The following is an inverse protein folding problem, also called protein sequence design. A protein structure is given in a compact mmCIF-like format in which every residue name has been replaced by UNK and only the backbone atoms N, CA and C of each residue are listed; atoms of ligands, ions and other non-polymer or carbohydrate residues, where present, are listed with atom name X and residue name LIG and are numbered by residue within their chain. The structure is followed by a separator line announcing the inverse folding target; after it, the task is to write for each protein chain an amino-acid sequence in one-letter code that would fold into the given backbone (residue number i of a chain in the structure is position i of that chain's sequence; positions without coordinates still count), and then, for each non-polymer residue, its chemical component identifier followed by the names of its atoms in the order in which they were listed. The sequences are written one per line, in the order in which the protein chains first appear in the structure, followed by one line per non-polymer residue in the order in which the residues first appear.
data_IF_569254063040
#
_entry.id   IF_569254063040
#
_cell.length_a   1.000
_cell.length_b   1.000
_cell.length_c   1.000
_cell.angle_alpha   90.00
_cell.angle_beta   90.00
_cell.angle_gamma   90.00
#
_symmetry.space_group_name_H-M   'P 1'
#
loop_
_entity.id
_entity.type
_entity.pdbx_description
1 polymer ?
#
# COMPACT_ATOMS: atom_id res chain seq x y z
N UNK A 1 -19.65 -40.01 -32.34
CA UNK A 1 -19.07 -39.17 -33.57
C UNK A 1 -19.13 -37.35 -32.80
N UNK A 2 -18.76 -36.96 -32.51
CA UNK A 2 -17.23 -36.60 -32.00
C UNK A 2 -16.84 -35.59 -33.25
N UNK A 3 -16.70 -34.45 -33.64
CA UNK A 3 -15.96 -33.91 -34.12
C UNK A 3 -16.04 -32.33 -34.22
N UNK A 4 -15.69 -31.37 -33.60
CA UNK A 4 -14.76 -30.37 -33.25
C UNK A 4 -14.89 -29.11 -33.85
N UNK A 5 -14.62 -28.05 -33.31
CA UNK A 5 -13.98 -26.68 -33.96
C UNK A 5 -14.19 -25.66 -32.39
N UNK A 6 -13.16 -24.37 -32.62
CA UNK A 6 -12.55 -24.76 -31.38
C UNK A 6 -12.31 -23.87 -29.90
N UNK A 7 -12.07 -24.12 -28.50
CA UNK A 7 -12.63 -22.93 -27.89
C UNK A 7 -11.06 -21.97 -27.99
N UNK A 8 -10.96 -21.19 -28.64
CA UNK A 8 -9.87 -20.37 -28.61
C UNK A 8 -9.40 -19.50 -26.98
N UNK A 9 -9.11 -20.36 -26.10
CA UNK A 9 -8.54 -19.43 -24.98
C UNK A 9 -7.43 -18.74 -25.45
N UNK A 10 -7.92 -17.63 -25.32
CA UNK A 10 -7.16 -16.43 -26.01
C UNK A 10 -6.60 -16.00 -24.21
N UNK A 11 -5.52 -16.30 -24.18
CA UNK A 11 -4.56 -15.96 -23.42
C UNK A 11 -4.02 -14.83 -24.08
N UNK A 12 -3.92 -13.54 -23.12
CA UNK A 12 -3.26 -12.07 -23.90
C UNK A 12 -3.99 -10.99 -22.47
N UNK A 13 -2.55 -10.87 -22.14
CA UNK A 13 -2.02 -9.67 -21.40
C UNK A 13 -2.98 -8.62 -20.49
N UNK A 14 -2.76 -8.69 -19.23
CA UNK A 14 -2.56 -7.50 -18.04
C UNK A 14 -1.60 -8.13 -17.51
N UNK A 15 -0.23 -9.20 -17.97
CA UNK A 15 1.20 -8.72 -16.97
C UNK A 15 1.49 -7.13 -17.47
N UNK A 16 1.04 -6.12 -16.52
CA UNK A 16 1.63 -4.78 -16.47
C UNK A 16 2.87 -5.86 -15.24
N UNK A 17 3.55 -5.67 -15.38
CA UNK A 17 4.89 -5.71 -14.01
C UNK A 17 5.39 -4.11 -13.84
N UNK A 18 4.56 -3.86 -12.80
CA UNK A 18 5.29 -2.97 -11.55
C UNK A 18 6.55 -3.18 -11.80
N UNK A 19 7.14 -3.02 -12.69
CA UNK A 19 8.83 -2.67 -12.76
C UNK A 19 8.81 -1.86 -11.19
N UNK A 20 9.21 -1.99 -10.60
CA UNK A 20 9.93 -1.36 -9.53
C UNK A 20 11.37 -0.71 -10.06
N UNK A 21 11.23 0.71 -10.54
CA UNK A 21 12.74 1.30 -10.93
C UNK A 21 13.86 0.49 -10.15
N UNK A 22 14.45 -0.16 -11.27
CA UNK A 22 15.59 -0.81 -10.72
C UNK A 22 16.54 0.20 -9.69
N UNK A 23 16.22 -1.03 -7.92
CA UNK A 23 17.11 -0.07 -7.39
C UNK A 23 18.31 -1.05 -6.39
N UNK A 24 19.23 -0.60 -6.82
CA UNK A 24 20.30 -1.05 -6.14
C UNK A 24 20.90 -0.03 -5.12
N UNK A 25 21.37 -0.30 -3.84
CA UNK A 25 21.95 0.34 -2.98
C UNK A 25 23.31 0.51 -3.22
N UNK A 26 23.69 1.74 -3.10
CA UNK A 26 24.67 2.44 -2.86
C UNK A 26 25.86 1.97 -1.97
N UNK A 27 26.92 1.68 -2.88
CA UNK A 27 27.88 1.38 -1.80
C UNK A 27 28.65 2.39 -0.82
N UNK A 28 28.99 1.84 0.12
CA UNK A 28 29.22 2.57 1.20
C UNK A 28 31.08 2.71 1.31
N UNK A 29 31.62 4.01 1.08
CA UNK A 29 32.33 4.20 1.08
C UNK A 29 32.32 5.74 2.38
N UNK A 30 32.73 5.87 3.26
CA UNK A 30 33.45 7.28 3.97
C UNK A 30 33.88 7.77 4.78
N UNK A 31 35.23 8.44 4.82
CA UNK A 31 36.33 8.36 6.13
C UNK A 31 35.73 9.65 6.97
N UNK A 32 36.66 9.73 7.85
CA UNK A 32 36.18 10.21 9.53
C UNK A 32 36.47 11.78 9.15
N UNK A 33 36.12 12.66 10.17
CA UNK A 33 36.29 14.04 10.61
C UNK A 33 35.80 15.19 9.43
N UNK A 34 35.05 16.47 10.17
CA UNK A 34 34.60 16.69 11.34
C UNK A 34 33.25 17.20 10.89
N UNK A 35 32.27 16.97 11.64
CA UNK A 35 30.92 17.40 11.01
C UNK A 35 30.18 18.32 12.04
N UNK A 36 29.44 19.65 11.58
CA UNK A 36 29.09 19.98 12.90
C UNK A 36 28.17 19.83 13.82
N UNK A 37 28.39 20.19 14.69
CA UNK A 37 27.41 19.74 16.57
C UNK A 37 25.81 19.43 15.94
N UNK A 38 25.24 18.50 16.01
CA UNK A 38 24.13 18.66 15.72
C UNK A 38 23.66 18.42 14.06
N UNK A 39 24.72 18.16 13.12
CA UNK A 39 24.36 18.62 11.80
C UNK A 39 24.44 16.96 11.25
N UNK A 40 23.23 16.57 10.19
CA UNK A 40 23.40 15.40 9.71
C UNK A 40 23.58 15.55 8.45
N UNK A 41 24.49 14.35 7.67
CA UNK A 41 24.80 14.21 6.61
C UNK A 41 23.71 13.44 5.80
N UNK A 42 23.42 14.35 4.69
CA UNK A 42 22.35 14.45 3.76
C UNK A 42 22.48 13.00 2.95
N UNK A 43 21.57 11.93 2.73
CA UNK A 43 22.12 11.08 1.64
C UNK A 43 21.83 11.55 0.27
N UNK A 44 22.85 11.02 -0.68
CA UNK A 44 22.77 11.86 -2.19
C UNK A 44 21.61 11.96 -2.88
N UNK A 45 20.83 10.56 -2.45
CA UNK A 45 19.15 10.16 -3.05
C UNK A 45 18.13 11.01 -2.67
N UNK A 46 18.61 11.90 -1.86
CA UNK A 46 17.95 13.35 -1.23
C UNK A 46 17.94 14.28 -2.29
N UNK A 47 18.84 14.73 -2.84
CA UNK A 47 19.42 15.72 -3.72
C UNK A 47 19.24 15.07 -5.02
N UNK A 48 19.42 13.70 -5.54
CA UNK A 48 18.93 12.95 -6.99
C UNK A 48 17.26 12.76 -7.24
N UNK A 49 16.82 12.37 -6.62
CA UNK A 49 15.31 12.10 -6.40
C UNK A 49 14.45 12.56 -5.37
N UNK A 50 14.48 13.17 -4.46
CA UNK A 50 13.65 13.44 -3.21
C UNK A 50 13.36 15.33 -3.69
N UNK A 51 14.32 15.96 -3.79
CA UNK A 51 14.37 17.61 -4.11
C UNK A 51 13.28 17.89 -5.27
N UNK A 52 14.12 16.84 -6.60
CA UNK A 52 13.68 17.05 -7.67
C UNK A 52 12.29 17.07 -7.67
N UNK A 53 11.99 15.80 -7.01
CA UNK A 53 10.04 15.54 -6.92
C UNK A 53 9.15 16.68 -6.30
N UNK A 54 9.68 16.63 -5.22
CA UNK A 54 9.40 18.13 -4.41
C UNK A 54 9.07 19.64 -5.38
N UNK A 55 10.31 19.76 -5.82
CA UNK A 55 10.36 20.91 -7.10
C UNK A 55 8.99 20.40 -8.19
N UNK A 56 9.48 19.73 -8.76
CA UNK A 56 8.75 19.20 -9.92
C UNK A 56 6.99 19.52 -9.87
N UNK A 57 6.23 19.03 -8.28
CA UNK A 57 5.15 18.27 -7.96
C UNK A 57 4.89 19.53 -7.26
N UNK A 58 5.60 20.27 -6.81
CA UNK A 58 4.82 21.31 -5.82
C UNK A 58 4.43 21.06 -4.27
N UNK A 59 4.95 20.27 -4.20
CA UNK A 59 4.55 19.04 -3.26
C UNK A 59 4.69 20.15 -1.37
N UNK A 60 2.90 20.06 -1.12
CA UNK A 60 2.64 20.72 -0.06
C UNK A 60 3.32 22.57 -0.42
N UNK A 61 3.33 22.97 -1.55
CA UNK A 61 3.46 24.20 -1.60
C UNK A 61 5.22 24.36 -1.26
N UNK A 62 5.90 23.76 -1.75
CA UNK A 62 7.67 23.55 -1.17
C UNK A 62 8.19 23.89 -2.24
N UNK A 63 7.99 23.90 -3.65
CA UNK A 63 8.45 23.48 -4.69
C UNK A 63 9.17 24.62 -5.05
N UNK A 64 9.00 26.09 -5.19
CA UNK A 64 9.98 27.21 -5.22
C UNK A 64 11.09 27.39 -4.22
N UNK A 65 10.82 26.21 -2.92
CA UNK A 65 11.95 26.48 -1.88
C UNK A 65 12.41 25.47 -2.34
N UNK A 66 12.68 24.00 -2.80
CA UNK A 66 12.93 22.96 -3.58
C UNK A 66 13.84 23.17 -4.62
N UNK A 67 13.47 24.06 -5.33
CA UNK A 67 14.14 24.41 -6.55
C UNK A 67 15.54 25.46 -5.97
N UNK A 68 15.01 26.33 -5.30
CA UNK A 68 16.45 27.15 -4.48
C UNK A 68 17.47 25.98 -4.04
N UNK A 69 17.13 25.20 -3.08
CA UNK A 69 17.99 23.89 -2.44
C UNK A 69 18.60 23.78 -3.88
N UNK A 70 17.88 23.09 -4.94
CA UNK A 70 18.40 22.10 -5.76
C UNK A 70 19.84 23.40 -6.71
N UNK A 71 19.38 24.37 -6.64
CA UNK A 71 20.10 25.82 -7.49
C UNK A 71 21.68 25.88 -6.18
N UNK A 72 21.34 26.02 -5.22
CA UNK A 72 22.03 26.11 -4.11
C UNK A 72 23.18 24.88 -4.18
N UNK A 73 22.51 23.84 -3.91
CA UNK A 73 23.26 22.87 -3.80
C UNK A 73 23.56 22.10 -5.25
N UNK A 74 24.22 22.33 -6.23
CA UNK A 74 24.56 22.55 -7.08
C UNK A 74 26.20 22.09 -6.89
N UNK A 75 26.60 21.30 -7.54
CA UNK A 75 28.27 21.16 -7.80
C UNK A 75 29.26 21.12 -6.19
N UNK A 76 28.06 20.91 -5.28
CA UNK A 76 28.21 20.75 -4.43
C UNK A 76 28.63 19.09 -3.69
N UNK A 77 29.76 18.52 -2.62
CA UNK A 77 29.65 17.69 -2.08
C UNK A 77 29.34 17.39 -0.19
N UNK A 78 29.08 16.32 -0.14
CA UNK A 78 28.88 16.13 1.91
C UNK A 78 28.04 17.55 2.48
N UNK A 79 26.09 17.19 2.30
CA UNK A 79 25.26 18.38 2.79
C UNK A 79 24.87 17.83 3.72
N UNK A 80 24.81 18.82 4.94
CA UNK A 80 24.56 18.74 6.19
C UNK A 80 23.26 19.50 6.23
N UNK A 81 22.45 18.43 7.51
CA UNK A 81 21.15 19.34 7.39
C UNK A 81 21.22 19.58 9.01
N UNK A 82 21.17 20.88 9.41
CA UNK A 82 20.98 20.93 10.93
C UNK A 82 19.35 21.63 10.96
N UNK A 83 18.99 20.98 12.29
CA UNK A 83 17.81 20.91 12.64
C UNK A 83 17.28 22.09 13.42
N UNK A 84 18.06 22.61 14.41
CA UNK A 84 17.91 23.90 15.78
C UNK A 84 19.59 24.68 15.18
N UNK A 85 19.47 25.94 16.06
CA UNK A 85 18.01 26.34 16.37
C UNK A 85 17.11 26.96 15.30
N UNK A 86 17.91 26.87 14.36
CA UNK A 86 16.86 27.42 13.09
C UNK A 86 17.10 26.62 11.61
N UNK A 87 16.57 25.52 10.73
CA UNK A 87 16.79 24.87 10.39
C UNK A 87 17.79 25.26 8.88
N UNK A 88 18.53 24.56 8.41
CA UNK A 88 19.20 24.74 7.45
C UNK A 88 20.36 24.18 6.49
N UNK A 89 20.74 23.80 5.52
CA UNK A 89 21.58 22.94 4.81
C UNK A 89 22.93 24.10 4.93
N UNK A 90 24.18 23.08 5.66
CA UNK A 90 25.18 23.63 5.43
C UNK A 90 26.31 22.32 4.62
N UNK A 91 27.25 23.42 4.23
CA UNK A 91 28.83 22.69 3.74
C UNK A 91 29.44 22.01 4.38
N UNK A 92 30.39 21.73 3.87
CA UNK A 92 31.63 21.21 4.75
C UNK A 92 32.75 22.49 5.12
N UNK A 93 32.06 23.32 4.35
CA UNK A 93 32.99 25.06 3.80
C UNK A 93 32.49 25.70 5.18
N UNK A 94 31.24 25.66 5.45
CA UNK A 94 30.45 26.64 6.29
C UNK A 94 29.14 27.21 5.15
N UNK A 95 28.82 27.19 4.50
CA UNK A 95 28.38 27.96 3.28
C UNK A 95 26.92 26.88 3.94
N UNK A 96 26.18 28.05 4.48
CA UNK A 96 24.79 27.83 4.68
C UNK A 96 23.50 28.52 4.02
N UNK A 97 22.39 27.54 4.07
CA UNK A 97 21.40 27.73 3.21
C UNK A 97 20.12 27.74 3.56
N UNK A 98 19.53 28.83 4.24
CA UNK A 98 18.06 28.56 5.62
C UNK A 98 17.13 28.02 5.05
N UNK A 99 16.55 26.98 5.57
CA UNK A 99 14.95 26.59 5.06
C UNK A 99 14.32 26.60 6.19
N UNK A 100 13.00 26.76 5.22
CA UNK A 100 11.69 26.47 6.15
C UNK A 100 11.60 25.39 6.85
N UNK A 101 10.63 24.93 7.96
CA UNK A 101 10.68 23.99 8.71
C UNK A 101 10.00 23.01 7.87
N UNK A 102 9.00 23.37 7.20
CA UNK A 102 8.51 22.34 6.41
C UNK A 102 9.27 21.71 5.70
N UNK A 103 10.15 22.33 4.65
CA UNK A 103 10.96 21.31 3.96
C UNK A 103 12.16 20.98 4.65
N UNK A 104 12.52 21.61 5.70
CA UNK A 104 13.56 20.54 6.72
C UNK A 104 13.20 19.50 7.06
N UNK A 105 11.98 19.24 7.60
CA UNK A 105 11.31 17.71 7.90
C UNK A 105 11.34 17.02 6.66
N UNK A 106 10.78 17.51 5.68
CA UNK A 106 11.00 16.76 4.22
C UNK A 106 12.17 15.92 4.35
N UNK A 107 13.33 17.05 4.02
CA UNK A 107 14.33 16.32 3.79
C UNK A 107 14.79 15.24 4.86
N UNK A 108 14.55 15.65 6.61
CA UNK A 108 15.10 14.82 7.46
C UNK A 108 14.19 13.63 7.47
N UNK A 109 12.83 13.34 7.35
CA UNK A 109 12.31 11.90 7.23
C UNK A 109 12.85 11.36 5.70
N UNK A 110 13.20 11.64 4.95
CA UNK A 110 13.67 11.23 3.57
C UNK A 110 15.42 10.59 3.74
N UNK A 111 15.95 11.35 4.73
CA UNK A 111 17.18 11.09 5.18
C UNK A 111 16.99 9.99 5.96
N UNK A 112 15.97 9.88 6.96
CA UNK A 112 15.95 8.79 8.09
C UNK A 112 15.52 7.50 7.27
N UNK A 113 14.45 7.95 6.13
CA UNK A 113 14.07 6.70 5.69
C UNK A 113 15.73 5.95 4.76
N UNK A 114 16.38 6.46 3.74
CA UNK A 114 17.52 5.90 2.76
C UNK A 114 18.40 5.61 3.93
N UNK A 115 18.58 5.93 5.50
CA UNK A 115 19.50 5.84 6.18
C UNK A 115 19.19 4.84 7.21
N UNK A 116 18.05 4.44 6.71
CA UNK A 116 17.96 2.87 7.20
C UNK A 116 18.91 2.07 6.39
N UNK A 117 18.80 1.75 4.94
CA UNK A 117 19.48 0.92 4.08
C UNK A 117 20.60 0.03 4.61
N UNK A 118 21.66 0.88 5.12
CA UNK A 118 22.71 0.11 5.72
C UNK A 118 22.35 -0.87 6.82
N UNK A 119 21.80 -0.55 8.05
CA UNK A 119 21.46 -1.10 9.33
C UNK A 119 20.35 -2.14 8.48
N UNK A 120 19.66 -2.09 7.69
CA UNK A 120 18.70 -3.39 7.08
C UNK A 120 19.58 -4.58 6.62
N UNK A 121 20.39 -4.18 5.60
CA UNK A 121 21.53 -4.80 4.46
C UNK A 121 22.45 -5.55 5.49
N UNK A 122 22.77 -5.25 6.71
CA UNK A 122 24.04 -5.86 7.29
C UNK A 122 23.49 -6.63 8.26
N UNK A 123 22.14 -6.81 8.82
CA UNK A 123 21.35 -7.61 9.61
C UNK A 123 19.78 -7.50 8.90
N UNK A 124 19.23 -8.12 7.96
CA UNK A 124 17.94 -8.38 7.45
C UNK A 124 17.26 -8.40 9.18
N UNK A 125 15.75 -8.04 8.88
CA UNK A 125 15.06 -8.34 9.87
C UNK A 125 14.33 -9.41 9.80
N UNK A 126 14.87 -10.71 10.92
CA UNK A 126 14.96 -12.38 10.91
C UNK A 126 13.39 -12.52 10.83
N UNK A 127 12.66 -13.77 10.43
CA UNK A 127 11.20 -14.94 10.44
C UNK A 127 11.36 -14.46 12.24
N UNK A 128 11.94 -15.08 13.64
CA UNK A 128 11.95 -15.03 14.79
C UNK A 128 11.79 -13.94 14.93
N UNK A 129 12.40 -12.72 14.95
CA UNK A 129 12.22 -11.26 15.14
C UNK A 129 10.89 -10.65 14.91
N UNK A 130 10.44 -11.03 13.59
CA UNK A 130 8.87 -10.49 13.56
C UNK A 130 7.86 -11.40 14.48
N UNK A 131 7.82 -12.81 14.23
CA UNK A 131 7.39 -13.50 15.28
C UNK A 131 7.26 -13.07 16.76
N UNK A 132 8.51 -12.70 17.02
CA UNK A 132 8.27 -12.74 18.97
C UNK A 132 7.80 -10.95 18.54
N UNK A 133 8.31 -10.03 18.16
CA UNK A 133 6.91 -8.41 18.30
C UNK A 133 5.74 -9.04 17.95
N UNK A 134 5.25 -9.49 16.40
CA UNK A 134 3.88 -9.37 16.65
C UNK A 134 2.94 -10.70 17.18
N UNK A 135 4.04 -11.46 18.06
CA UNK A 135 3.11 -12.70 19.14
C UNK A 135 3.17 -11.57 20.52
N UNK A 136 3.80 -10.29 20.58
CA UNK A 136 4.25 -9.63 21.96
C UNK A 136 2.31 -9.20 22.17
N UNK A 137 2.55 -8.66 23.43
CA UNK A 137 0.85 -8.00 23.87
C UNK A 137 1.02 -6.35 23.12
N UNK A 138 1.64 -5.73 23.05
CA UNK A 138 1.95 -4.65 21.96
C UNK A 138 1.82 -4.69 20.67
N UNK A 139 2.64 -6.24 19.80
CA UNK A 139 1.86 -6.28 18.63
C UNK A 139 0.77 -7.16 18.10
N UNK A 140 0.10 -7.81 18.78
CA UNK A 140 -0.84 -8.54 18.88
C UNK A 140 -2.22 -6.99 19.29
N UNK A 141 -2.03 -6.21 19.81
CA UNK A 141 -2.61 -5.20 20.26
C UNK A 141 -2.68 -3.95 18.81
N UNK A 142 -1.72 -3.83 18.10
CA UNK A 142 -1.16 -2.86 17.00
C UNK A 142 -1.96 -3.79 15.75
N UNK A 143 -1.57 -5.40 15.82
CA UNK A 143 -2.58 -5.88 14.66
C UNK A 143 -3.81 -6.04 14.68
N UNK A 144 -4.49 -6.07 15.74
CA UNK A 144 -6.03 -5.97 15.63
C UNK A 144 -6.24 -4.30 16.07
N UNK A 145 -5.34 -3.38 15.63
CA UNK A 145 -5.97 -1.56 15.33
C UNK A 145 -5.80 -1.54 13.94
N UNK A 146 -4.99 -2.55 13.16
CA UNK A 146 -4.80 -2.64 11.25
C UNK A 146 -6.11 -3.52 11.16
N UNK A 147 -6.70 -4.85 11.63
CA UNK A 147 -7.87 -5.12 11.40
C UNK A 147 -9.18 -4.10 11.59
N UNK A 148 -9.18 -3.42 13.09
CA UNK A 148 -10.40 -2.72 13.52
C UNK A 148 -10.51 -1.06 12.30
N UNK A 149 -9.31 -1.27 12.22
CA UNK A 149 -9.24 0.15 10.45
C UNK A 149 -10.34 -0.16 9.88
N UNK A 150 -9.78 -1.46 9.46
CA UNK A 150 -9.98 -1.43 7.93
C UNK A 150 -11.49 -1.96 7.96
N UNK A 151 -11.94 -2.49 9.19
CA UNK A 151 -13.43 -2.83 9.47
C UNK A 151 -14.30 -1.28 9.59
N UNK A 152 -14.08 -0.41 10.09
CA UNK A 152 -13.78 0.81 10.19
C UNK A 152 -13.73 1.50 8.93
N UNK A 153 -13.20 1.04 8.00
CA UNK A 153 -13.50 1.68 6.84
C UNK A 153 -14.15 0.60 5.98
N UNK A 154 -14.52 0.16 6.36
CA UNK A 154 -15.89 -1.18 5.34
C UNK A 154 -16.58 0.09 4.50
N UNK A 155 -16.65 -0.35 3.00
CA UNK A 155 -17.64 0.10 1.59
C UNK A 155 -19.15 -0.84 2.23
N UNK A 156 -20.00 0.26 2.20
CA UNK A 156 -21.74 -0.35 2.24
C UNK A 156 -22.51 -0.31 0.58
N UNK A 157 -22.59 -1.45 0.86
CA UNK A 157 -23.17 -1.39 -0.90
C UNK A 157 -24.73 -2.35 -1.03
N UNK A 158 -26.20 -1.99 -0.71
CA UNK A 158 -27.19 -2.62 -0.72
C UNK A 158 -27.37 -3.41 -0.08
N UNK A 159 -27.08 -3.13 1.46
CA UNK A 159 -27.29 -3.41 3.04
C UNK A 159 -26.05 -4.38 3.15
N UNK A 160 -25.24 -5.05 2.51
CA UNK A 160 -23.96 -5.66 2.67
C UNK A 160 -22.68 -3.89 2.59
N UNK A 161 -21.49 -4.99 3.11
CA UNK A 161 -20.69 -4.40 3.29
C UNK A 161 -19.37 -5.50 2.58
N UNK A 162 -18.21 -4.47 1.93
CA UNK A 162 -17.14 -5.18 2.00
C UNK A 162 -16.12 -4.52 2.95
N UNK A 163 -15.07 -5.25 3.44
CA UNK A 163 -13.82 -5.01 3.98
C UNK A 163 -12.59 -4.76 3.24
N UNK A 164 -12.14 -3.73 2.97
CA UNK A 164 -10.77 -4.27 2.06
C UNK A 164 -9.81 -4.25 2.79
N UNK A 165 -8.58 -4.91 2.00
CA UNK A 165 -7.93 -4.59 2.01
C UNK A 165 -6.61 -3.83 3.03
N UNK A 166 -5.61 -3.32 3.49
CA UNK A 166 -4.86 -2.28 3.57
C UNK A 166 -3.10 -2.65 3.50
N UNK A 167 -2.73 -1.92 3.91
CA UNK A 167 -0.84 -2.03 3.48
C UNK A 167 -0.46 -0.69 3.78
N UNK A 168 1.01 -1.14 3.17
CA UNK A 168 1.83 -0.13 3.21
C UNK A 168 3.25 -0.51 3.52
N UNK A 169 4.55 -0.47 4.39
CA UNK A 169 5.67 -0.50 4.46
C UNK A 169 6.02 -0.79 6.36
N UNK A 170 7.03 -1.68 6.93
CA UNK A 170 7.22 -1.88 7.87
C UNK A 170 9.02 -1.99 8.14
N UNK A 171 8.64 -1.05 9.66
CA UNK A 171 9.80 -1.02 10.13
C UNK A 171 10.04 -1.43 11.66
N UNK A 172 11.36 -2.10 11.75
CA UNK A 172 11.85 -2.77 13.15
C UNK A 172 12.76 -2.14 13.79
N UNK A 173 12.44 -2.16 15.70
CA UNK A 173 13.33 -1.24 16.05
C UNK A 173 13.06 -1.49 17.71
N UNK A 174 13.24 -3.17 17.58
CA UNK A 174 13.05 -3.88 18.99
C UNK A 174 11.45 -4.28 18.83
N UNK A 175 10.26 -3.57 18.18
CA UNK A 175 9.42 -3.87 17.81
C UNK A 175 8.86 -3.40 16.13
N UNK A 176 7.74 -4.01 15.89
CA UNK A 176 7.38 -3.94 14.65
C UNK A 176 6.29 -2.96 14.40
N UNK A 177 6.72 -2.18 13.68
CA UNK A 177 5.87 -1.01 13.17
C UNK A 177 5.30 -0.85 11.73
N UNK A 178 3.83 -0.69 11.53
CA UNK A 178 3.37 -1.06 10.40
C UNK A 178 2.95 0.24 10.05
N UNK A 179 3.66 1.12 8.96
CA UNK A 179 3.38 2.40 8.29
C UNK A 179 2.40 2.24 7.15
N UNK A 180 0.97 2.54 7.28
CA UNK A 180 -0.17 2.34 6.55
C UNK A 180 0.19 3.44 5.57
N UNK A 181 0.06 3.24 4.09
CA UNK A 181 -0.27 4.37 2.82
C UNK A 181 -1.57 3.89 2.51
N UNK A 182 -1.67 5.15 1.87
CA UNK A 182 -3.00 5.30 1.18
C UNK A 182 -3.41 4.88 -0.11
N UNK A 183 -4.70 3.51 -0.05
CA UNK A 183 -4.86 2.86 -1.08
C UNK A 183 -5.31 3.76 -2.43
N UNK A 184 -4.77 3.57 -3.41
CA UNK A 184 -5.00 4.17 -4.79
C UNK A 184 -6.68 4.26 -4.60
N UNK A 185 -7.47 2.72 -4.89
CA UNK A 185 -8.43 2.33 -5.36
C UNK A 185 -9.60 2.44 -4.49
N UNK A 186 -9.38 2.55 -2.83
CA UNK A 186 -10.42 3.10 -1.97
C UNK A 186 -11.45 4.06 -2.09
N UNK A 187 -11.08 5.84 -2.82
CA UNK A 187 -11.68 6.51 -3.04
C UNK A 187 -12.61 6.39 -4.03
N UNK A 188 -12.20 5.84 -5.39
CA UNK A 188 -12.77 5.26 -6.26
C UNK A 188 -14.07 4.12 -6.11
N UNK A 189 -13.91 3.40 -4.86
CA UNK A 189 -14.45 1.98 -4.66
C UNK A 189 -15.30 2.52 -3.84
N UNK A 190 -15.06 3.59 -2.61
CA UNK A 190 -16.30 4.23 -1.86
C UNK A 190 -17.16 5.05 -3.02
N UNK A 191 -16.59 5.70 -4.17
CA UNK A 191 -17.08 6.33 -4.93
C UNK A 191 -18.57 5.76 -5.78
N UNK A 192 -17.80 4.54 -6.45
CA UNK A 192 -18.56 3.16 -6.69
C UNK A 192 -19.41 2.77 -6.26
N UNK A 193 -19.74 2.82 -4.89
CA UNK A 193 -20.47 2.08 -3.71
C UNK A 193 -21.73 3.56 -3.40
N UNK A 194 -20.95 4.99 -3.10
CA UNK A 194 -22.11 5.50 -3.07
C UNK A 194 -23.21 6.15 -4.74
N UNK A 195 -22.52 5.73 -5.86
CA UNK A 195 -23.49 5.77 -7.23
C UNK A 195 -23.78 4.43 -7.54
N UNK A 196 -23.55 3.19 -6.85
CA UNK A 196 -23.93 2.21 -7.41
C UNK A 196 -25.19 1.94 -8.27
N UNK A 197 -26.65 2.82 -8.11
CA UNK A 197 -27.41 2.66 -9.41
C UNK A 197 -27.25 3.78 -10.00
N UNK A 198 -26.07 4.99 -10.37
CA UNK A 198 -26.08 6.02 -11.43
C UNK A 198 -24.97 5.93 -12.41
N UNK A 199 -25.57 5.09 -13.77
CA UNK A 199 -24.43 4.94 -14.73
C UNK A 199 -23.69 5.75 -15.33
N UNK A 200 -24.39 7.63 -15.19
CA UNK A 200 -23.97 8.91 -15.25
C UNK A 200 -23.09 9.49 -14.20
N UNK A 201 -23.27 8.79 -13.25
CA UNK A 201 -22.25 9.42 -12.07
C UNK A 201 -20.85 8.41 -12.17
N UNK A 202 -21.33 6.65 -12.45
CA UNK A 202 -19.66 6.10 -12.52
C UNK A 202 -19.11 6.22 -13.85
N UNK A 203 -20.03 6.64 -14.58
CA UNK A 203 -19.19 7.16 -16.21
C UNK A 203 -17.87 8.74 -15.44
N UNK A 204 -18.47 9.60 -15.04
CA UNK A 204 -17.82 10.61 -14.37
C UNK A 204 -16.72 10.07 -13.27
N UNK A 205 -16.69 9.17 -13.01
CA UNK A 205 -15.85 8.69 -11.88
C UNK A 205 -14.85 7.75 -12.76
N UNK A 206 -15.11 7.43 -14.10
CA UNK A 206 -13.83 6.90 -14.81
C UNK A 206 -13.30 8.05 -15.65
N UNK A 207 -13.46 9.43 -16.04
CA UNK A 207 -12.98 10.32 -16.47
C UNK A 207 -12.08 11.12 -15.29
N UNK A 208 -12.47 11.30 -14.29
CA UNK A 208 -12.00 12.32 -13.11
C UNK A 208 -10.63 11.35 -12.96
N UNK A 209 -11.10 9.82 -12.74
CA UNK A 209 -10.21 8.75 -12.15
C UNK A 209 -9.47 7.82 -12.58
N UNK A 210 -8.84 8.02 -13.96
CA UNK A 210 -8.92 6.78 -15.46
C UNK A 210 -7.96 5.91 -14.57
N UNK A 211 -6.72 6.45 -13.51
CA UNK A 211 -6.07 4.61 -13.40
C UNK A 211 -6.43 4.46 -12.57
N UNK A 212 -7.11 4.74 -11.34
CA UNK A 212 -7.50 4.40 -10.10
C UNK A 212 -8.90 3.39 -10.48
N UNK A 213 -9.44 4.07 -11.38
CA UNK A 213 -10.79 3.37 -11.56
C UNK A 213 -10.29 1.86 -12.79
N UNK A 214 -9.45 2.39 -13.36
CA UNK A 214 -8.57 0.89 -14.30
C UNK A 214 -8.05 -0.01 -13.17
N UNK A 215 -7.35 -0.09 -12.09
CA UNK A 215 -6.83 -0.86 -10.96
C UNK A 215 -7.81 -1.36 -10.53
N UNK A 216 -9.32 -0.73 -10.08
CA UNK A 216 -10.28 -0.59 -9.29
C UNK A 216 -11.47 -1.88 -9.96
N UNK A 217 -11.10 -1.73 -11.39
CA UNK A 217 -12.18 -2.57 -12.21
C UNK A 217 -10.63 -3.44 -13.53
N UNK A 218 -10.01 -3.70 -12.98
CA UNK A 218 -8.94 -4.35 -13.40
C UNK A 218 -9.28 -5.36 -14.40
N UNK A 219 -10.90 -5.98 -14.74
CA UNK A 219 -11.14 -6.46 -15.78
C UNK A 219 -12.02 -6.24 -16.57
N UNK A 220 -12.09 -4.93 -16.41
CA UNK A 220 -12.90 -3.71 -17.28
C UNK A 220 -14.65 -4.31 -17.23
N UNK A 221 -15.14 -4.78 -16.51
CA UNK A 221 -16.24 -5.64 -16.19
C UNK A 221 -17.28 -4.43 -16.44
N UNK A 222 -16.77 -3.24 -15.29
CA UNK A 222 -17.83 -1.62 -15.19
C UNK A 222 -17.75 -1.20 -16.26
N UNK A 223 -16.91 -0.76 -17.09
CA UNK A 223 -16.78 -0.15 -18.18
C UNK A 223 -17.22 -0.38 -19.47
N UNK A 224 -17.21 -1.45 -19.39
CA UNK A 224 -17.42 -2.00 -20.68
C UNK A 224 -19.40 -2.43 -20.80
N UNK A 225 -19.60 -2.70 -19.52
CA UNK A 225 -20.79 -2.36 -18.91
C UNK A 225 -21.65 -1.03 -19.01
N UNK A 226 -20.99 0.18 -18.33
CA UNK A 226 -21.36 1.18 -19.02
C UNK A 226 -21.21 1.90 -20.04
N UNK A 227 -20.43 1.25 -21.22
CA UNK A 227 -20.78 1.60 -22.55
C UNK A 227 -21.86 1.13 -23.26
N UNK A 228 -22.62 -0.33 -22.97
CA UNK A 228 -23.59 -0.88 -23.70
C UNK A 228 -24.49 -0.33 -22.89
N UNK A 229 -24.96 -0.22 -21.57
CA UNK A 229 -26.30 0.48 -21.43
C UNK A 229 -26.88 1.49 -22.45
N UNK A 230 -26.42 2.17 -23.43
CA UNK A 230 -27.18 2.96 -24.25
C UNK A 230 -27.50 2.27 -25.61
N UNK A 231 -26.97 1.36 -25.83
CA UNK A 231 -27.11 0.44 -27.25
C UNK A 231 -28.45 -0.55 -26.40
N UNK A 232 -28.58 -1.11 -25.70
CA UNK A 232 -29.40 -2.23 -25.13
C UNK A 232 -31.05 -1.36 -25.10
N UNK A 233 -31.09 -0.09 -25.05
CA UNK A 233 -32.41 0.96 -25.48
C UNK A 233 -32.77 0.83 -26.64
N UNK A 234 -31.52 0.59 -27.72
CA UNK A 234 -32.07 0.39 -28.93
C UNK A 234 -32.24 -0.85 -29.46
N UNK A 235 -32.11 -1.61 -28.75
CA UNK A 235 -32.36 -3.22 -29.04
C UNK A 235 -33.69 -3.56 -29.85
N UNK A 236 -33.91 -4.54 -30.50
CA UNK A 236 -35.34 -4.88 -31.08
C UNK A 236 -36.74 -5.39 -30.18
N UNK A 237 -35.59 -6.18 -29.45
CA UNK A 237 -36.57 -6.27 -27.51
C UNK A 237 -35.47 -5.59 -26.53
N UNK A 238 -35.95 -4.20 -26.32
CA UNK A 238 -35.68 -4.25 -25.27
C UNK A 238 -35.24 -5.02 -24.16
N UNK A 239 -33.56 -4.66 -23.60
CA UNK A 239 -33.42 -5.03 -22.19
C UNK A 239 -34.53 -4.69 -20.81
N UNK A 240 -35.08 -5.21 -20.61
CA UNK A 240 -36.16 -4.39 -19.27
C UNK A 240 -35.23 -3.47 -18.19
N UNK A 241 -36.38 -2.68 -17.94
CA UNK A 241 -35.18 -1.93 -16.74
C UNK A 241 -34.81 -2.58 -15.69
N UNK A 242 -35.47 -3.62 -14.80
CA UNK A 242 -35.33 -4.48 -14.04
C UNK A 242 -34.44 -4.94 -14.26
N UNK A 243 -34.33 -5.77 -15.54
CA UNK A 243 -32.97 -6.57 -15.54
C UNK A 243 -31.49 -5.31 -16.01
N UNK A 244 -32.13 -4.49 -16.45
CA UNK A 244 -30.38 -3.35 -16.35
C UNK A 244 -29.88 -3.33 -14.75
N UNK A 245 -31.08 -2.75 -14.27
CA UNK A 245 -31.00 -2.47 -12.69
C UNK A 245 -30.07 -3.47 -12.16
N UNK A 246 -30.73 -4.59 -12.69
CA UNK A 246 -29.99 -5.97 -11.70
C UNK A 246 -28.87 -6.48 -12.36
N UNK A 247 -28.25 -5.73 -13.95
CA UNK A 247 -26.93 -6.65 -14.15
C UNK A 247 -25.88 -5.39 -13.79
N UNK A 248 -26.40 -4.17 -13.67
CA UNK A 248 -25.42 -2.57 -13.10
C UNK A 248 -25.27 -3.20 -11.50
N UNK A 249 -26.17 -3.43 -10.53
CA UNK A 249 -25.77 -4.29 -9.20
C UNK A 249 -25.09 -5.33 -9.54
N UNK A 250 -25.26 -6.31 -9.81
CA UNK A 250 -24.54 -7.32 -9.96
C UNK A 250 -22.66 -6.75 -10.66
N UNK A 251 -23.02 -6.17 -11.47
CA UNK A 251 -21.53 -5.43 -11.97
C UNK A 251 -20.65 -4.68 -10.90
N UNK A 252 -21.46 -4.08 -10.25
CA UNK A 252 -21.35 -3.21 -9.47
C UNK A 252 -20.46 -3.77 -7.92
N UNK A 253 -21.24 -4.88 -7.46
CA UNK A 253 -21.19 -5.66 -6.33
C UNK A 253 -19.97 -6.54 -6.76
N UNK A 254 -19.38 -7.24 -7.98
CA UNK A 254 -18.45 -7.67 -8.38
C UNK A 254 -17.36 -6.57 -8.34
N UNK A 255 -17.34 -5.61 -9.10
CA UNK A 255 -16.08 -4.86 -8.52
C UNK A 255 -15.57 -4.35 -7.64
N UNK A 256 -16.41 -4.18 -6.71
CA UNK A 256 -16.11 -3.52 -5.18
C UNK A 256 -16.02 -4.92 -4.64
N UNK A 257 -16.22 -6.02 -4.51
CA UNK A 257 -15.61 -7.66 -3.98
C UNK A 257 -14.38 -7.58 -4.46
N UNK A 258 -13.88 -7.61 -5.52
CA UNK A 258 -12.89 -7.75 -6.41
C UNK A 258 -11.82 -7.01 -6.26
N UNK A 259 -12.33 -5.66 -5.92
CA UNK A 259 -11.11 -4.74 -6.09
C UNK A 259 -11.01 -4.01 -4.04
N UNK A 260 -11.73 -4.54 -2.90
CA UNK A 260 -11.82 -4.82 -1.98
C UNK A 260 -10.94 -5.94 -1.26
N UNK A 261 -10.75 -6.72 -2.03
CA UNK A 261 -9.16 -8.12 -2.05
C UNK A 261 -8.31 -7.42 -2.47
N UNK A 262 -7.86 -5.96 -2.66
CA UNK A 262 -6.40 -5.67 -3.27
C UNK A 262 -6.27 -4.41 -2.95
N UNK A 263 -4.54 -4.40 -2.48
CA UNK A 263 -4.41 -3.30 -1.75
C UNK A 263 -3.07 -2.43 -2.66
N UNK A 264 -3.29 -1.38 -3.07
CA UNK A 264 -2.62 -0.60 -3.97
C UNK A 264 -1.98 0.43 -3.62
N UNK A 265 -1.05 1.11 -4.17
CA UNK A 265 -0.85 2.41 -3.84
C UNK A 265 0.78 2.51 -4.81
N UNK A 266 0.77 4.05 -5.31
CA UNK A 266 1.40 4.58 -6.67
C UNK A 266 2.59 4.68 -5.80
N UNK A 267 3.83 5.45 -6.40
CA UNK A 267 5.09 5.68 -5.71
C UNK A 267 5.08 7.34 -5.32
N UNK A 268 3.81 8.29 -5.52
CA UNK A 268 3.68 9.36 -5.02
C UNK A 268 3.03 9.31 -3.28
N UNK A 269 1.71 8.51 -3.67
CA UNK A 269 1.75 7.85 -2.15
C UNK A 269 2.72 7.13 -1.13
N UNK A 270 3.83 6.37 -1.45
CA UNK A 270 4.54 6.19 -0.87
C UNK A 270 5.76 7.55 -0.66
N UNK A 271 5.87 8.40 -1.57
CA UNK A 271 7.03 9.79 -1.55
C UNK A 271 6.06 10.43 -0.27
N UNK A 272 4.23 10.43 0.08
CA UNK A 272 4.13 11.32 0.96
C UNK A 272 4.24 10.51 2.04
N UNK A 273 4.16 9.29 2.39
CA UNK A 273 3.80 8.62 3.64
C UNK A 273 5.30 8.43 3.72
N UNK A 274 6.82 8.87 3.29
CA UNK A 274 7.61 8.51 3.75
C UNK A 274 7.91 9.95 4.23
N UNK A 275 7.41 11.26 3.59
CA UNK A 275 7.24 12.43 3.64
C UNK A 275 7.02 12.73 5.23
N UNK A 276 5.84 12.09 5.80
CA UNK A 276 4.91 12.31 6.68
C UNK A 276 5.68 11.64 7.76
N UNK A 277 5.74 10.34 7.65
CA UNK A 277 6.15 9.40 8.75
C UNK A 277 7.73 9.72 9.33
N UNK A 278 7.67 9.15 10.74
CA UNK A 278 8.49 9.16 11.52
C UNK A 278 9.70 7.82 11.05
N UNK A 279 10.72 7.61 10.26
CA UNK A 279 10.73 6.32 10.07
C UNK A 279 12.50 6.06 11.00
N UNK A 280 12.71 4.96 11.39
CA UNK A 280 13.97 4.39 12.20
C UNK A 280 13.97 3.16 12.35
N UNK A 281 15.33 2.10 12.40
CA UNK A 281 15.16 1.38 12.34
C UNK A 281 16.06 0.31 11.48
N UNK A 282 15.19 -0.59 11.03
CA UNK A 282 15.27 -1.41 9.97
C UNK A 282 14.35 -1.59 8.91
N UNK A 283 14.47 -1.70 7.61
CA UNK A 283 13.05 -1.81 7.30
C UNK A 283 12.78 -3.51 6.55
N UNK A 284 11.46 -3.45 7.28
CA UNK A 284 10.88 -4.96 7.33
C UNK A 284 10.19 -5.24 6.16
N UNK A 285 10.15 -4.60 5.40
CA UNK A 285 9.31 -4.93 4.13
C UNK A 285 7.98 -4.80 3.88
N UNK A 286 7.03 -5.09 2.59
CA UNK A 286 6.07 -4.49 2.48
C UNK A 286 5.27 -5.04 3.06
N UNK A 287 4.03 -4.56 3.58
CA UNK A 287 2.97 -4.93 4.06
C UNK A 287 1.53 -5.22 3.68
N UNK A 288 0.57 -6.06 4.34
CA UNK A 288 -0.84 -5.78 3.65
C UNK A 288 -1.37 -6.73 4.36
N UNK A 289 -2.96 -6.50 4.77
CA UNK A 289 -3.52 -7.16 5.70
C UNK A 289 -4.81 -7.87 4.74
N UNK A 290 -5.16 -9.31 4.83
CA UNK A 290 -6.56 -9.91 4.68
C UNK A 290 -7.41 -9.75 5.66
N UNK A 291 -8.28 -8.88 5.34
CA UNK A 291 -9.20 -8.34 6.53
C UNK A 291 -10.59 -9.86 6.62
N UNK A 292 -11.06 -9.65 7.74
CA UNK A 292 -12.33 -10.62 7.41
C UNK A 292 -13.42 -10.68 6.91
N UNK A 293 -13.83 -11.27 6.05
CA UNK A 293 -15.55 -11.34 5.64
C UNK A 293 -16.77 -11.45 6.76
N UNK A 294 -17.85 -10.58 6.29
CA UNK A 294 -18.87 -10.92 7.05
C UNK A 294 -19.36 -11.82 6.56
N UNK A 295 -19.64 -13.10 8.21
CA UNK A 295 -20.46 -14.37 8.12
C UNK A 295 -21.80 -13.96 8.43
N UNK A 296 -22.73 -15.17 8.57
CA UNK A 296 -24.07 -14.97 9.10
C UNK A 296 -24.32 -14.77 10.39
N UNK A 297 -23.47 -15.21 11.08
CA UNK A 297 -22.93 -14.94 12.95
C UNK A 297 -22.19 -14.19 13.21
N UNK A 298 -20.93 -13.88 12.92
CA UNK A 298 -19.54 -13.63 13.01
C UNK A 298 -18.76 -13.31 11.80
N UNK A 299 -17.18 -12.64 11.92
CA UNK A 299 -16.12 -12.55 11.15
C UNK A 299 -15.94 -14.24 10.58
N UNK A 300 -15.60 -14.07 9.54
CA UNK A 300 -14.98 -15.19 8.61
C UNK A 300 -13.77 -15.25 8.23
N UNK A 301 -13.20 -16.31 8.08
CA UNK A 301 -12.10 -16.23 7.36
C UNK A 301 -12.12 -16.05 5.83
N UNK A 302 -11.60 -15.42 4.85
CA UNK A 302 -11.80 -15.30 3.37
C UNK A 302 -10.69 -16.00 2.65
N UNK A 303 -10.93 -17.44 3.17
CA UNK A 303 -10.35 -18.80 2.19
C UNK A 303 -9.31 -19.85 2.94
N UNK A 304 -9.13 -20.74 2.33
CA UNK A 304 -7.89 -21.81 2.54
C UNK A 304 -6.32 -21.32 1.85
N UNK A 305 -6.32 -20.05 1.16
CA UNK A 305 -5.50 -20.07 0.25
C UNK A 305 -4.56 -18.66 0.41
N UNK A 306 -4.18 -18.19 2.20
CA UNK A 306 -3.52 -17.46 2.04
C UNK A 306 -1.82 -17.79 2.65
N UNK A 307 -1.05 -16.83 1.94
CA UNK A 307 -0.56 -15.58 0.99
C UNK A 307 -1.40 -16.39 -0.53
N UNK A 308 -1.72 -15.19 -1.00
CA UNK A 308 -2.33 -15.57 -1.87
C UNK A 308 -1.23 -15.80 -3.50
N UNK A 309 -1.84 -16.34 -4.98
CA UNK A 309 -1.15 -16.36 -5.96
C UNK A 309 -0.20 -14.93 -5.81
N UNK A 310 -0.79 -13.65 -6.04
CA UNK A 310 -0.36 -12.54 -6.26
C UNK A 310 0.78 -12.23 -5.25
N UNK A 311 0.33 -12.75 -4.41
CA UNK A 311 0.93 -11.98 -2.73
C UNK A 311 2.71 -12.81 -2.98
N UNK A 312 2.58 -14.02 -3.75
CA UNK A 312 3.99 -14.88 -3.67
C UNK A 312 4.40 -14.22 -5.03
N UNK A 313 3.73 -13.70 -6.07
CA UNK A 313 4.41 -13.14 -7.29
C UNK A 313 5.31 -12.15 -6.92
N UNK A 314 4.59 -10.98 -6.37
CA UNK A 314 4.88 -9.55 -5.21
C UNK A 314 6.10 -9.71 -4.79
N UNK A 315 6.36 -10.91 -3.60
CA UNK A 315 7.34 -11.35 -2.81
C UNK A 315 8.53 -11.36 -3.50
N UNK A 316 8.32 -12.39 -4.69
CA UNK A 316 9.49 -12.87 -5.90
C UNK A 316 9.67 -11.44 -6.25
N UNK A 317 9.37 -10.61 -6.86
CA UNK A 317 10.09 -9.48 -7.45
C UNK A 317 9.96 -8.60 -6.04
N UNK A 318 9.74 -8.32 -4.86
CA UNK A 318 10.12 -7.06 -4.17
C UNK A 318 10.73 -7.33 -2.92
N UNK A 319 11.18 -8.61 -2.82
CA UNK A 319 11.71 -9.49 -1.73
C UNK A 319 11.27 -9.51 -0.18
N UNK A 320 11.30 -9.20 0.73
CA UNK A 320 10.73 -8.11 1.80
C UNK A 320 9.14 -8.24 1.70
N UNK A 321 8.39 -9.32 2.37
CA UNK A 321 7.30 -9.07 2.12
C UNK A 321 6.26 -9.90 3.10
N UNK A 322 5.07 -9.13 3.76
CA UNK A 322 4.94 -9.27 5.18
C UNK A 322 2.77 -9.82 4.91
N UNK A 323 2.63 -10.70 5.17
CA UNK A 323 1.22 -10.62 4.83
C UNK A 323 0.59 -10.99 6.29
N UNK A 324 -0.69 -10.37 6.91
CA UNK A 324 -0.97 -10.97 8.38
C UNK A 324 -2.63 -10.86 7.57
N UNK A 325 -3.39 -11.80 7.69
CA UNK A 325 -4.30 -12.99 7.43
C UNK A 325 -5.46 -12.81 8.81
N UNK A 326 -6.45 -12.11 9.01
CA UNK A 326 -7.53 -12.41 9.62
C UNK A 326 -7.51 -13.78 10.02
N UNK A 327 -8.14 -14.06 11.41
CA UNK A 327 -8.83 -15.13 11.83
C UNK A 327 -9.75 -14.60 12.67
N UNK A 328 -10.61 -15.62 12.94
CA UNK A 328 -11.67 -15.36 14.04
C UNK A 328 -11.85 -15.39 15.21
N UNK A 329 -10.29 -16.43 15.67
CA UNK A 329 -9.94 -16.54 16.71
C UNK A 329 -8.89 -15.70 16.84
N UNK A 330 -7.90 -15.53 15.79
CA UNK A 330 -6.58 -14.75 15.64
C UNK A 330 -6.08 -14.52 14.35
N UNK A 331 -4.81 -14.32 14.24
CA UNK A 331 -4.59 -14.12 12.83
C UNK A 331 -3.22 -14.59 12.51
N UNK A 332 -2.91 -14.78 11.40
CA UNK A 332 -1.78 -15.38 11.06
C UNK A 332 -0.88 -14.40 10.48
N UNK A 333 0.41 -14.29 10.30
CA UNK A 333 1.70 -13.65 10.20
C UNK A 333 2.62 -14.44 9.47
N UNK A 334 2.70 -14.03 8.06
CA UNK A 334 3.26 -14.62 7.08
C UNK A 334 4.77 -13.59 6.59
N UNK A 335 5.41 -14.57 6.69
CA UNK A 335 7.00 -13.94 5.89
C UNK A 335 7.39 -14.77 4.94
N UNK A 336 7.04 -13.75 3.51
CA UNK A 336 7.53 -14.15 2.00
C UNK A 336 8.57 -13.64 1.73
N UNK A 337 9.68 -12.98 2.77
CA UNK A 337 11.00 -13.17 2.36
C UNK A 337 11.84 -14.38 1.69
N UNK A 338 11.54 -15.65 2.38
CA UNK A 338 12.13 -16.18 1.54
C UNK A 338 11.82 -16.98 0.03
N UNK A 339 10.83 -16.54 -0.65
CA UNK A 339 10.17 -16.33 -2.04
C UNK A 339 10.84 -15.56 -2.73
N UNK A 340 11.13 -14.47 -2.34
CA UNK A 340 12.56 -13.39 -2.94
C UNK A 340 13.69 -14.17 -3.07
N UNK A 341 14.21 -14.53 -2.14
CA UNK A 341 15.49 -15.37 -2.00
C UNK A 341 15.50 -16.34 -3.07
N UNK A 342 14.78 -17.20 -2.85
CA UNK A 342 14.48 -18.22 -3.84
C UNK A 342 14.38 -17.95 -5.78
N UNK A 343 13.67 -16.67 -5.77
CA UNK A 343 12.91 -16.03 -7.26
C UNK A 343 12.24 -16.92 -7.23
N UNK A 344 11.22 -17.31 -6.95
CA UNK A 344 10.16 -18.69 -7.08
C UNK A 344 8.80 -18.47 -6.78
N UNK A 345 7.58 -18.57 -7.28
CA UNK A 345 6.61 -18.72 -6.10
C UNK A 345 6.64 -19.71 -5.78
N UNK A 346 6.67 -20.19 -4.58
CA UNK A 346 6.66 -21.73 -3.66
C UNK A 346 5.75 -21.50 -2.34
N UNK A 347 4.68 -21.43 -1.94
CA UNK A 347 4.11 -21.23 -0.79
C UNK A 347 4.34 -22.29 0.54
N UNK A 348 5.30 -23.45 0.01
CA UNK A 348 6.15 -24.25 1.31
C UNK A 348 7.49 -23.30 1.32
N UNK A 349 7.80 -22.26 0.68
CA UNK A 349 8.73 -21.57 1.16
C UNK A 349 8.31 -20.55 2.27
N UNK A 350 7.04 -20.15 2.33
CA UNK A 350 6.54 -18.71 3.00
C UNK A 350 6.66 -19.44 5.09
N UNK A 351 6.99 -18.87 5.83
CA UNK A 351 7.02 -18.89 7.09
C UNK A 351 5.89 -18.03 7.82
N UNK A 352 5.19 -19.13 9.04
CA UNK A 352 4.04 -18.68 9.17
C UNK A 352 4.49 -18.73 10.93
N UNK A 353 3.86 -17.90 11.23
CA UNK A 353 3.57 -17.11 12.61
C UNK A 353 1.56 -17.18 13.18
N UNK A 354 1.34 -17.91 13.87
CA UNK A 354 -0.47 -18.26 14.21
C UNK A 354 -0.24 -17.56 15.91
N UNK A 355 -1.45 -16.32 15.82
CA UNK A 355 -1.74 -16.08 17.05
C UNK A 355 -3.56 -16.51 17.18
N UNK A 356 -3.75 -16.98 18.69
CA UNK A 356 -4.93 -17.81 18.92
C UNK A 356 -5.39 -17.22 19.94
N UNK A 357 -6.08 -16.87 20.54
CA UNK A 357 -7.03 -16.43 21.65
C UNK A 357 -8.66 -15.98 21.95
N UNK A 358 -8.67 -16.10 22.93
CA UNK A 358 -10.14 -15.68 23.43
C UNK A 358 -11.16 -14.71 23.15
N UNK A 359 -9.73 -14.26 23.85
CA UNK A 359 -9.81 -12.18 24.07
C UNK A 359 -10.07 -11.54 22.52
N UNK A 360 -9.72 -11.97 21.51
CA UNK A 360 -9.35 -11.58 20.38
C UNK A 360 -11.06 -12.23 19.75
N UNK A 361 -11.32 -13.07 19.61
CA UNK A 361 -12.84 -13.78 19.28
C UNK A 361 -13.75 -12.72 20.06
N UNK A 362 -13.53 -12.62 20.77
CA UNK A 362 -14.69 -11.71 21.80
C UNK A 362 -14.15 -10.48 21.97
N UNK A 363 -13.31 -9.90 21.00
CA UNK A 363 -13.02 -8.76 20.44
C UNK A 363 -13.67 -7.91 19.46
N UNK A 364 -13.34 -9.17 18.02
CA UNK A 364 -14.04 -8.93 16.95
C UNK A 364 -15.36 -9.26 17.11
N UNK A 365 -15.99 -10.25 17.72
CA UNK A 365 -17.49 -10.79 17.69
C UNK A 365 -17.84 -9.40 18.24
N UNK A 366 -17.72 -8.58 19.42
CA UNK A 366 -18.81 -7.60 19.47
C UNK A 366 -18.39 -6.36 18.37
N UNK A 367 -17.72 -6.06 18.27
CA UNK A 367 -17.49 -5.61 16.71
C UNK A 367 -18.56 -5.68 15.51
N UNK A 368 -18.59 -7.43 15.40
CA UNK A 368 -19.69 -7.47 14.32
C UNK A 368 -20.87 -7.71 14.30
N UNK A 369 -21.18 -7.66 16.31
CA UNK A 369 -22.54 -7.11 16.50
C UNK A 369 -23.24 -6.22 16.71
N UNK A 370 -21.99 -4.98 16.82
CA UNK A 370 -22.39 -3.65 17.03
C UNK A 370 -22.86 -3.23 15.13
N UNK A 371 -21.59 -3.47 14.37
CA UNK A 371 -21.56 -3.58 12.73
C UNK A 371 -23.15 -4.26 12.45
N UNK A 372 -23.50 -4.87 12.92
CA UNK A 372 -24.74 -5.58 12.47
C UNK A 372 -26.38 -5.06 12.99
N UNK A 373 -25.73 -4.02 13.94
CA UNK A 373 -27.26 -3.05 14.44
C UNK A 373 -27.34 -1.94 13.78
N UNK A 374 -26.26 -1.56 12.83
CA UNK A 374 -26.06 -0.25 12.50
C UNK A 374 -26.98 -0.61 10.60
#
# INVERSE_FOLDING_TARGET
MRQLLPALSLLLLSAVPTRALDWAPPSLEHAQRTVPIGAREIHPVVFEATLPKVAAKDFRGLGSEAGRVLDWSAGKSSLYLVTEPSPALTTRTGEKLELSGALARVIEHMNRYFGMTPATMARPVSFEELKASALSPEGTARIAQIFEGSIAGRIRIHGRFVVPEVGGEATFDGQLRFHLMDDLTRPVLTGIAANADDPEALRRLFAEHPDAMKAADDQGMLARLLERLPEWERRPVPVTPEQREKVLRLTVESVLMNGADTYLFDPDTQFAAIADQDWSGRYAGRWHSHPPSPGTSGWTFSGENFPSGADMDIAVTSGQNIVLAFHPEGFDLYDLSPLGDAGKADLGLARKASYRSAAWRDRFQRLFDRIARE
#
